data_IF_669673114108
#
_entry.id   IF_669673114108
#
_cell.length_a   1.000
_cell.length_b   1.000
_cell.length_c   1.000
_cell.angle_alpha   90.00
_cell.angle_beta   90.00
_cell.angle_gamma   90.00
#
_symmetry.space_group_name_H-M   'P 1'
#
loop_
_entity.id
_entity.type
_entity.pdbx_description
1 polymer ?
#
# COMPACT_ATOMS: atom_id res chain seq x y z
N UNK A 1 27.38 -4.16 18.51
CA UNK A 1 26.11 -4.01 18.33
C UNK A 1 25.47 -4.47 16.76
N UNK A 2 24.62 -5.31 16.28
CA UNK A 2 24.26 -5.81 15.12
C UNK A 2 23.39 -4.30 15.49
N UNK A 3 23.06 -3.51 13.93
CA UNK A 3 22.66 -2.63 13.69
C UNK A 3 21.12 -2.44 13.77
N UNK A 4 20.56 -1.65 15.15
CA UNK A 4 19.04 -1.92 15.26
C UNK A 4 18.50 -2.02 14.57
N UNK A 5 17.30 -3.02 14.67
CA UNK A 5 16.13 -2.56 14.00
C UNK A 5 14.82 -2.50 14.36
N UNK A 6 14.13 -1.45 13.99
CA UNK A 6 12.97 -0.58 14.35
C UNK A 6 12.08 -0.57 13.34
N UNK A 7 10.75 -0.98 13.92
CA UNK A 7 9.28 -0.73 12.98
C UNK A 7 8.78 0.65 13.54
N UNK A 8 8.53 1.35 13.19
CA UNK A 8 7.62 2.57 13.42
C UNK A 8 6.83 3.52 12.09
N UNK A 9 6.24 4.64 12.38
CA UNK A 9 5.35 5.48 11.67
C UNK A 9 6.44 6.31 10.48
N UNK A 10 6.72 6.57 9.25
CA UNK A 10 7.53 7.19 8.70
C UNK A 10 7.20 8.55 9.26
N UNK A 11 8.43 9.47 8.75
CA UNK A 11 8.55 10.92 9.10
C UNK A 11 8.54 11.26 7.67
N UNK A 12 7.72 12.80 7.43
CA UNK A 12 8.22 13.47 6.53
C UNK A 12 8.96 13.63 5.59
N UNK A 13 10.55 13.25 6.63
CA UNK A 13 11.76 13.82 5.96
C UNK A 13 12.45 11.76 5.36
N UNK A 14 11.73 10.67 5.77
CA UNK A 14 11.95 9.76 4.85
C UNK A 14 10.92 9.55 3.56
N UNK A 15 9.85 10.41 3.43
CA UNK A 15 8.91 9.85 1.92
C UNK A 15 10.07 9.76 0.93
N UNK A 16 11.36 9.92 0.69
CA UNK A 16 12.09 10.46 -0.36
C UNK A 16 11.96 8.49 -0.73
N UNK A 17 13.04 8.07 0.47
CA UNK A 17 13.47 6.99 0.82
C UNK A 17 12.24 5.74 0.55
N UNK A 18 11.16 6.23 1.41
CA UNK A 18 9.83 5.30 0.99
C UNK A 18 9.15 5.15 -0.33
N UNK A 19 9.37 6.36 -1.55
CA UNK A 19 8.99 6.29 -2.91
C UNK A 19 10.25 5.70 -3.44
N UNK A 20 11.35 5.71 -2.74
CA UNK A 20 12.35 4.58 -3.77
C UNK A 20 12.08 3.26 -3.49
N UNK A 21 11.86 3.29 -2.38
CA UNK A 21 11.10 1.59 -2.37
C UNK A 21 10.21 1.07 -3.43
N UNK A 22 9.29 1.99 -3.28
CA UNK A 22 8.13 1.58 -3.97
C UNK A 22 8.59 1.63 -5.58
N UNK A 23 9.26 2.10 -5.75
CA UNK A 23 9.93 2.16 -7.29
C UNK A 23 10.57 1.20 -7.29
N UNK A 24 11.99 0.52 -6.62
CA UNK A 24 11.97 -0.86 -6.75
C UNK A 24 11.29 -1.52 -6.33
N UNK A 25 10.25 -1.79 -5.92
CA UNK A 25 9.08 -3.40 -6.00
C UNK A 25 8.57 -2.77 -7.49
N UNK A 26 8.25 -1.68 -8.00
CA UNK A 26 7.34 -1.69 -8.97
C UNK A 26 8.43 -2.40 -10.16
N UNK A 27 9.59 -2.16 -10.17
CA UNK A 27 10.30 -2.64 -11.17
C UNK A 27 10.87 -4.30 -11.08
N UNK A 28 11.12 -4.33 -9.81
CA UNK A 28 11.03 -6.19 -9.59
C UNK A 28 9.84 -6.66 -9.84
N UNK A 29 8.73 -6.06 -9.50
CA UNK A 29 7.46 -6.70 -10.15
C UNK A 29 6.94 -7.16 -12.07
N UNK A 30 8.29 -6.57 -12.39
CA UNK A 30 8.39 -6.35 -13.96
C UNK A 30 7.17 -5.75 -14.77
N UNK A 31 6.59 -4.28 -13.92
CA UNK A 31 5.96 -3.28 -14.48
C UNK A 31 6.74 -2.31 -15.54
N UNK A 32 6.36 -1.86 -16.42
CA UNK A 32 6.78 -0.76 -17.60
C UNK A 32 6.52 0.27 -16.58
N UNK A 33 7.49 1.53 -16.34
CA UNK A 33 6.88 2.38 -15.80
C UNK A 33 6.87 3.69 -16.83
N UNK A 34 5.77 4.38 -16.60
CA UNK A 34 4.72 5.50 -17.60
C UNK A 34 5.47 6.64 -17.29
N UNK A 35 6.11 7.04 -16.50
CA UNK A 35 6.98 8.17 -15.91
C UNK A 35 8.40 8.10 -15.10
N UNK A 36 8.97 8.90 -15.47
CA UNK A 36 10.44 8.60 -15.02
C UNK A 36 10.67 9.11 -13.24
N UNK A 37 11.64 8.25 -13.02
CA UNK A 37 11.86 8.07 -11.55
C UNK A 37 11.49 9.68 -10.43
N UNK A 38 11.76 10.21 -10.92
CA UNK A 38 11.99 12.00 -10.24
C UNK A 38 10.46 12.00 -10.44
N UNK A 39 10.08 11.82 -11.38
CA UNK A 39 8.44 12.19 -11.37
C UNK A 39 7.72 11.60 -10.39
N UNK A 40 7.78 10.47 -10.50
CA UNK A 40 7.18 9.65 -9.33
C UNK A 40 7.65 10.04 -8.21
N UNK A 41 8.70 9.75 -7.74
CA UNK A 41 8.87 10.41 -6.33
C UNK A 41 8.71 11.61 -5.90
N UNK A 42 8.62 12.73 -6.74
CA UNK A 42 7.79 13.99 -6.62
C UNK A 42 6.55 13.84 -6.33
N UNK A 43 5.59 13.14 -6.89
CA UNK A 43 4.60 12.99 -7.17
C UNK A 43 4.10 12.37 -5.91
N UNK A 44 4.72 10.78 -5.59
CA UNK A 44 4.62 10.16 -4.55
C UNK A 44 4.77 10.44 -3.14
N UNK A 45 5.91 11.79 -2.84
CA UNK A 45 5.64 12.45 -1.69
C UNK A 45 5.05 13.71 -1.76
N UNK A 46 4.07 14.51 -2.82
CA UNK A 46 2.99 15.34 -2.43
C UNK A 46 2.01 14.48 -2.08
N UNK A 47 1.49 13.13 -2.82
CA UNK A 47 0.47 12.42 -2.25
C UNK A 47 0.73 11.64 -1.30
N UNK A 48 1.39 11.35 -0.70
CA UNK A 48 1.86 11.01 0.90
C UNK A 48 1.67 12.09 1.67
N UNK A 49 2.36 13.97 1.57
CA UNK A 49 1.90 14.53 2.62
C UNK A 49 0.39 14.96 2.52
N UNK A 50 -0.21 14.96 1.75
CA UNK A 50 -1.56 15.80 1.12
C UNK A 50 -3.10 14.28 1.83
N UNK A 51 -2.01 12.73 1.80
CA UNK A 51 -2.72 12.24 2.52
C UNK A 51 -2.90 11.96 3.61
N UNK A 52 -1.69 12.02 4.14
CA UNK A 52 -1.03 11.94 5.98
C UNK A 52 -2.12 11.55 7.53
N UNK A 53 -3.38 12.49 6.60
CA UNK A 53 -4.40 12.08 7.76
C UNK A 53 -4.90 11.14 7.71
N UNK A 54 -5.19 9.95 6.80
CA UNK A 54 -5.81 9.00 6.05
C UNK A 54 -4.96 7.53 5.92
N UNK A 55 -3.71 7.67 5.06
CA UNK A 55 -2.39 7.20 4.32
C UNK A 55 -1.59 6.98 5.59
N UNK A 56 -1.46 5.97 6.48
CA UNK A 56 -0.34 6.06 7.67
C UNK A 56 0.70 4.92 6.94
N UNK A 57 2.02 5.85 6.36
CA UNK A 57 2.61 4.66 6.26
C UNK A 57 3.88 4.23 7.51
N UNK A 58 4.48 2.83 7.35
CA UNK A 58 5.24 2.57 8.62
C UNK A 58 6.10 1.77 7.81
N UNK A 59 7.80 2.40 8.59
CA UNK A 59 8.85 2.00 7.76
C UNK A 59 9.48 0.89 8.42
N UNK A 60 10.20 0.29 7.85
CA UNK A 60 11.78 -0.99 8.73
C UNK A 60 12.82 0.11 8.59
N UNK A 61 13.19 0.57 9.96
CA UNK A 61 14.95 1.26 9.93
C UNK A 61 16.00 0.24 10.47
N UNK A 62 16.85 0.50 9.72
CA UNK A 62 18.46 -0.07 10.50
C UNK A 62 19.24 0.97 10.08
N UNK A 63 19.40 1.44 11.91
CA UNK A 63 20.20 2.30 11.98
C UNK A 63 19.74 3.37 11.65
N UNK A 64 20.39 4.74 10.38
CA UNK A 64 19.65 5.99 9.67
C UNK A 64 19.00 5.23 8.61
N UNK A 65 18.95 3.94 7.48
CA UNK A 65 18.18 3.66 6.62
C UNK A 65 17.10 3.04 6.49
N UNK A 66 15.97 3.20 6.24
CA UNK A 66 15.01 3.13 5.25
C UNK A 66 15.11 1.63 4.68
N UNK A 67 14.67 0.46 5.34
CA UNK A 67 15.00 -0.73 4.70
C UNK A 67 13.76 -1.98 4.25
N UNK A 68 12.78 -0.69 4.34
CA UNK A 68 11.27 -1.66 4.51
C UNK A 68 10.28 -0.44 4.10
N UNK A 69 9.25 -0.70 3.39
CA UNK A 69 7.82 0.31 3.70
C UNK A 69 6.67 -0.65 4.03
N UNK A 70 5.37 0.19 4.50
CA UNK A 70 4.14 -0.51 4.01
C UNK A 70 2.96 0.54 4.51
N UNK A 71 2.16 0.81 4.03
CA UNK A 71 1.14 1.15 4.28
C UNK A 71 -0.12 0.22 5.10
N UNK A 72 -0.62 1.00 6.41
CA UNK A 72 -1.64 0.38 7.47
C UNK A 72 -2.58 -0.28 6.64
N UNK A 73 -3.44 0.46 5.86
CA UNK A 73 -4.75 0.35 4.98
C UNK A 73 -4.69 -1.25 4.07
N UNK A 74 -3.44 -1.47 3.82
CA UNK A 74 -3.03 -2.36 2.67
C UNK A 74 -2.53 -3.77 3.59
N UNK A 75 -1.96 -3.49 4.66
CA UNK A 75 -1.53 -4.51 5.55
C UNK A 75 -2.45 -5.12 6.04
N UNK A 76 -4.08 -4.41 6.65
CA UNK A 76 -4.86 -5.04 7.39
C UNK A 76 -6.04 -5.35 6.37
N UNK A 77 -6.26 -4.94 5.13
CA UNK A 77 -6.86 -5.51 3.94
C UNK A 77 -6.08 -6.98 3.47
N UNK A 78 -4.90 -7.50 3.32
CA UNK A 78 -4.35 -8.34 3.47
C UNK A 78 -4.20 -9.36 4.43
N UNK A 79 -4.29 -8.59 5.98
CA UNK A 79 -4.63 -9.64 6.75
C UNK A 79 -6.19 -10.31 6.90
N UNK A 80 -7.27 -9.82 6.68
CA UNK A 80 -8.68 -9.68 6.26
C UNK A 80 -8.78 -10.64 5.46
N UNK A 81 -8.52 -10.76 4.44
CA UNK A 81 -8.01 -11.84 3.05
C UNK A 81 -7.64 -13.02 3.66
N UNK A 82 -6.52 -12.92 4.27
CA UNK A 82 -5.57 -14.10 4.76
C UNK A 82 -7.00 -14.93 6.37
N UNK A 83 -7.77 -13.68 6.81
CA UNK A 83 -7.95 -14.89 7.74
C UNK A 83 -9.55 -15.36 7.21
N UNK A 84 -10.08 -14.59 6.15
CA UNK A 84 -11.13 -15.16 5.20
C UNK A 84 -10.85 -16.39 4.73
N UNK A 85 -9.84 -16.77 3.90
CA UNK A 85 -9.09 -17.86 3.52
C UNK A 85 -9.19 -19.02 4.50
N UNK A 86 -8.17 -18.40 5.43
CA UNK A 86 -8.47 -19.56 6.69
C UNK A 86 -9.52 -20.20 7.54
N UNK A 87 -10.68 -19.34 7.22
CA UNK A 87 -11.65 -19.51 7.62
C UNK A 87 -12.83 -20.00 6.86
N UNK A 88 -12.17 -21.03 5.62
CA UNK A 88 -13.02 -21.11 4.17
C UNK A 88 -14.11 -20.13 4.34
N UNK A 89 -14.66 -18.69 3.94
CA UNK A 89 -15.72 -17.83 3.91
C UNK A 89 -15.98 -18.07 2.22
N UNK A 90 -17.06 -18.44 2.37
CA UNK A 90 -16.93 -18.47 0.31
C UNK A 90 -17.12 -17.11 -0.47
N UNK A 91 -17.16 -16.16 0.02
CA UNK A 91 -17.22 -14.49 -0.23
C UNK A 91 -17.02 -13.94 0.66
N UNK A 92 -15.79 -12.52 0.21
CA UNK A 92 -15.64 -11.50 0.71
C UNK A 92 -16.14 -10.66 -0.28
N UNK A 93 -17.16 -9.30 0.44
CA UNK A 93 -17.46 -8.42 -0.39
C UNK A 93 -17.01 -7.17 0.04
N UNK A 94 -16.66 -5.75 -0.96
CA UNK A 94 -16.38 -4.24 -0.28
C UNK A 94 -17.18 -3.72 -1.17
N UNK A 95 -17.50 -2.88 -0.71
CA UNK A 95 -18.25 -1.42 -1.46
C UNK A 95 -17.13 -0.29 -1.42
N UNK A 96 -16.58 -0.22 -2.36
CA UNK A 96 -15.27 0.94 -2.71
C UNK A 96 -16.29 1.96 -3.94
N UNK A 97 -15.14 3.33 -3.74
CA UNK A 97 -15.08 4.33 -4.33
C UNK A 97 -14.27 3.58 -5.48
N UNK A 98 -14.77 4.77 -6.74
CA UNK A 98 -13.78 4.29 -7.81
C UNK A 98 -12.41 4.39 -7.81
N UNK A 99 -11.62 5.46 -7.37
CA UNK A 99 -10.34 5.65 -6.56
C UNK A 99 -9.75 4.34 -5.77
N UNK A 100 -10.39 3.73 -5.35
CA UNK A 100 -9.82 2.75 -4.25
C UNK A 100 -10.11 1.25 -4.97
N UNK A 101 -10.56 1.14 -5.75
CA UNK A 101 -10.96 -0.21 -6.84
C UNK A 101 -9.25 -0.66 -6.83
N UNK A 102 -8.46 -0.19 -7.68
CA UNK A 102 -7.41 -0.75 -7.55
C UNK A 102 -6.83 -1.24 -6.24
N UNK A 103 -6.90 -0.49 -5.17
CA UNK A 103 -6.27 -1.09 -4.24
C UNK A 103 -6.59 -2.56 -3.98
N UNK A 104 -7.96 -3.19 -3.96
CA UNK A 104 -8.97 -4.00 -3.75
C UNK A 104 -8.20 -5.39 -4.88
N UNK A 105 -8.50 -4.52 -6.82
CA UNK A 105 -8.03 -5.62 -7.29
C UNK A 105 -6.26 -6.38 -6.87
N UNK A 106 -5.46 -5.36 -6.39
CA UNK A 106 -4.17 -5.79 -5.61
C UNK A 106 -3.95 -6.80 -4.65
N UNK A 107 -5.34 -6.69 -4.18
CA UNK A 107 -5.94 -7.76 -2.83
C UNK A 107 -6.53 -8.96 -3.27
N UNK A 108 -6.53 -9.09 -4.57
CA UNK A 108 -7.00 -10.55 -5.14
C UNK A 108 -8.81 -10.18 -5.18
N UNK A 109 -9.28 -9.03 -5.10
CA UNK A 109 -10.34 -9.00 -5.41
C UNK A 109 -11.01 -8.55 -6.88
N UNK A 110 -11.78 -9.05 -7.48
CA UNK A 110 -12.44 -9.37 -8.49
C UNK A 110 -14.34 -8.41 -8.61
N UNK A 111 -14.70 -7.74 -9.75
CA UNK A 111 -15.94 -7.54 -10.03
C UNK A 111 -16.57 -8.58 -9.92
N UNK A 112 -17.95 -8.68 -9.29
CA UNK A 112 -18.71 -9.37 -9.46
C UNK A 112 -20.65 -9.03 -10.08
N UNK A 113 -20.64 -9.88 -11.56
CA UNK A 113 -21.62 -9.41 -12.05
C UNK A 113 -22.83 -9.71 -11.70
N UNK A 114 -22.78 -10.78 -10.34
CA UNK A 114 -23.98 -11.49 -9.77
C UNK A 114 -24.59 -10.00 -8.58
N UNK A 115 -23.74 -8.65 -8.63
CA UNK A 115 -24.31 -8.46 -7.35
C UNK A 115 -24.95 -7.47 -7.54
N UNK A 116 -26.28 -7.41 -6.42
CA UNK A 116 -27.57 -6.67 -6.70
C UNK A 116 -26.80 -5.66 -5.13
N UNK A 117 -27.16 -4.26 -5.76
CA UNK A 117 -27.51 -3.23 -4.49
C UNK A 117 -28.45 -1.98 -5.20
N UNK A 118 -28.52 -1.63 -3.72
CA UNK A 118 -29.65 0.03 -3.73
C UNK A 118 -28.95 0.88 -2.98
N UNK A 119 -29.50 2.12 -3.60
CA UNK A 119 -28.57 3.70 -2.72
C UNK A 119 -29.86 3.69 -2.63
N UNK A 120 -29.75 4.37 -1.16
CA UNK A 120 -31.07 5.85 -1.21
C UNK A 120 -30.44 7.38 -0.99
#
# INVERSE_FOLDING_TARGET
MPDEIVIRAAEERELDAVAGLRWRWFEEDGKTAVVEREEFVRGFVGWAKENAGSHWCTVVVRGERVIGMAWVGGRLLGAVVERARELGVERLTVHSSGRAVPAYVRAGFAGSERLLQVRY
#
